data_IF_667100625072
#
_entry.id   IF_667100625072
#
_cell.length_a   1.000
_cell.length_b   1.000
_cell.length_c   1.000
_cell.angle_alpha   90.00
_cell.angle_beta   90.00
_cell.angle_gamma   90.00
#
_symmetry.space_group_name_H-M   'P 1'
#
loop_
_entity.id
_entity.type
_entity.pdbx_description
1 polymer ?
#
# COMPACT_ATOMS: atom_id res chain seq x y z
N UNK A 1 -13.19 -9.02 -1.33
CA UNK A 1 -13.39 -8.72 0.46
C UNK A 1 -12.59 -10.56 0.34
N UNK A 2 -14.14 -11.32 -0.21
CA UNK A 2 -14.31 -12.59 0.04
C UNK A 2 -12.89 -13.58 -0.33
N UNK A 3 -12.20 -12.77 -1.52
CA UNK A 3 -11.36 -13.60 -2.13
C UNK A 3 -9.95 -13.60 -1.23
N UNK A 4 -9.77 -11.97 -0.69
CA UNK A 4 -8.69 -11.58 0.22
C UNK A 4 -8.64 -12.15 1.03
N UNK A 5 -10.11 -12.55 1.87
CA UNK A 5 -10.16 -13.34 3.47
C UNK A 5 -9.34 -15.10 2.53
N UNK A 6 -9.80 -15.51 1.96
CA UNK A 6 -9.52 -17.07 1.33
C UNK A 6 -7.81 -17.06 1.41
N UNK A 7 -7.67 -16.22 0.30
CA UNK A 7 -5.96 -15.90 0.32
C UNK A 7 -5.45 -16.00 1.95
N UNK A 8 -5.81 -14.90 2.73
CA UNK A 8 -4.85 -14.69 3.86
C UNK A 8 -5.29 -16.12 4.80
N UNK A 9 -6.78 -16.90 5.06
CA UNK A 9 -6.80 -18.19 5.33
C UNK A 9 -5.70 -19.36 4.84
N UNK A 10 -6.04 -19.55 3.62
CA UNK A 10 -4.72 -20.22 2.90
C UNK A 10 -3.66 -20.10 3.05
N UNK A 11 -2.89 -18.78 3.64
CA UNK A 11 -1.31 -18.75 3.99
C UNK A 11 -1.19 -18.86 5.10
N UNK A 12 -2.23 -19.11 6.46
CA UNK A 12 -2.25 -19.06 7.51
C UNK A 12 -2.31 -20.79 7.67
N UNK A 13 -2.89 -21.61 6.77
CA UNK A 13 -3.24 -22.86 6.91
C UNK A 13 -2.18 -23.45 6.76
N UNK A 14 -1.23 -22.96 5.07
CA UNK A 14 -0.22 -23.84 5.05
C UNK A 14 1.03 -23.47 5.95
N UNK A 15 0.99 -22.75 6.84
CA UNK A 15 2.21 -22.45 7.76
C UNK A 15 2.88 -21.83 7.21
N UNK A 16 2.60 -20.77 5.87
CA UNK A 16 3.34 -20.40 5.62
C UNK A 16 3.84 -18.71 5.89
N UNK A 17 3.30 -18.70 7.28
CA UNK A 17 3.32 -17.21 8.20
C UNK A 17 4.65 -16.28 8.60
N UNK A 18 5.73 -17.40 8.98
CA UNK A 18 6.64 -17.72 8.99
C UNK A 18 7.76 -16.66 8.09
N UNK A 19 7.35 -17.68 6.95
CA UNK A 19 8.36 -17.30 6.02
C UNK A 19 7.39 -15.95 5.11
N UNK A 20 6.55 -15.41 5.68
CA UNK A 20 6.66 -13.72 5.06
C UNK A 20 6.96 -12.59 5.79
N UNK A 21 7.42 -13.26 6.58
CA UNK A 21 7.89 -11.79 7.68
C UNK A 21 6.96 -11.23 8.56
N UNK A 22 5.74 -11.59 8.67
CA UNK A 22 4.76 -11.51 9.67
C UNK A 22 5.12 -11.65 11.27
N UNK A 23 6.13 -12.20 11.09
CA UNK A 23 6.57 -12.91 12.72
C UNK A 23 7.89 -11.82 13.00
N UNK A 24 8.32 -10.90 12.48
CA UNK A 24 9.59 -10.41 12.46
C UNK A 24 9.28 -8.87 12.68
N UNK A 25 9.49 -8.42 13.58
CA UNK A 25 9.47 -6.98 14.03
C UNK A 25 10.84 -6.25 13.58
N UNK A 26 10.67 -5.11 12.77
CA UNK A 26 11.63 -4.20 12.45
C UNK A 26 12.01 -3.33 13.37
N UNK A 27 13.61 -3.45 12.98
CA UNK A 27 14.53 -2.61 14.09
C UNK A 27 14.25 -0.72 14.48
N UNK A 28 13.98 -0.44 14.99
CA UNK A 28 14.76 0.86 15.59
C UNK A 28 15.00 1.78 13.85
N UNK A 29 16.59 1.52 13.87
CA UNK A 29 17.04 2.35 12.82
C UNK A 29 16.62 2.44 11.21
N UNK A 30 15.80 1.05 11.10
CA UNK A 30 15.16 0.82 9.51
C UNK A 30 13.98 1.51 9.63
N UNK A 31 12.90 2.35 10.53
CA UNK A 31 12.17 2.59 10.34
C UNK A 31 12.45 4.33 9.94
N UNK A 32 13.51 4.76 10.36
CA UNK A 32 13.95 6.19 10.14
C UNK A 32 13.63 6.28 8.38
N UNK A 33 14.20 4.88 7.43
CA UNK A 33 13.71 5.22 6.07
C UNK A 33 12.49 5.55 5.84
N UNK A 34 11.39 5.49 6.75
CA UNK A 34 10.03 5.25 6.31
C UNK A 34 9.42 7.09 6.69
N UNK A 35 10.91 7.55 7.08
CA UNK A 35 9.94 8.87 7.30
C UNK A 35 9.82 10.14 6.32
N UNK A 36 10.89 9.95 5.22
CA UNK A 36 10.70 11.11 4.28
C UNK A 36 8.50 10.54 3.68
N UNK A 37 8.60 9.39 3.72
CA UNK A 37 7.38 8.44 3.01
C UNK A 37 6.31 8.95 3.48
N UNK A 38 6.30 8.85 5.23
CA UNK A 38 5.00 9.32 6.25
C UNK A 38 5.29 10.93 5.93
N UNK A 39 6.24 11.38 5.89
CA UNK A 39 5.83 13.00 5.92
C UNK A 39 5.31 13.84 4.44
N UNK A 40 5.26 13.02 3.69
CA UNK A 40 4.85 13.00 2.14
C UNK A 40 3.40 12.43 2.21
N UNK A 41 2.96 11.79 2.85
CA UNK A 41 1.29 11.42 2.96
C UNK A 41 0.99 12.18 4.06
N UNK A 42 1.25 12.41 4.61
CA UNK A 42 1.18 13.89 5.60
C UNK A 42 0.49 14.81 5.34
N UNK A 43 1.31 15.31 4.22
CA UNK A 43 1.36 16.76 3.20
C UNK A 43 0.32 16.25 1.82
N UNK A 44 -0.04 15.33 1.48
CA UNK A 44 -0.58 14.89 0.54
C UNK A 44 -2.28 14.70 1.12
N UNK A 45 -2.42 14.64 2.57
CA UNK A 45 -3.67 14.78 2.91
C UNK A 45 -4.17 16.50 3.41
N UNK A 46 -2.67 17.10 4.14
CA UNK A 46 -2.52 18.07 4.41
C UNK A 46 -2.92 19.58 3.59
N UNK A 47 -2.59 19.20 2.27
CA UNK A 47 -3.46 19.89 1.14
C UNK A 47 -4.22 20.28 0.94
N UNK A 48 -4.97 19.36 0.74
CA UNK A 48 -6.81 19.54 0.57
C UNK A 48 -7.03 20.08 1.55
N UNK A 49 -6.77 19.47 3.04
CA UNK A 49 -7.46 20.16 4.28
C UNK A 49 -7.39 21.62 4.74
N UNK A 50 -6.50 22.02 4.13
CA UNK A 50 -6.00 23.66 4.38
C UNK A 50 -6.52 24.33 3.13
N UNK A 51 -6.69 24.01 2.01
CA UNK A 51 -7.53 24.79 1.04
C UNK A 51 -8.69 24.83 1.57
N UNK A 52 -9.82 23.68 1.79
CA UNK A 52 -11.23 23.69 2.33
C UNK A 52 -11.29 24.36 3.55
N UNK A 53 -9.87 24.43 4.71
CA UNK A 53 -9.92 25.54 5.90
C UNK A 53 -9.82 27.18 5.63
N UNK A 54 -9.25 27.57 3.88
CA UNK A 54 -8.96 28.89 3.65
C UNK A 54 -9.97 29.67 3.19
N UNK A 55 -11.07 28.68 3.13
CA UNK A 55 -12.43 28.79 2.55
C UNK A 55 -12.37 29.62 1.17
N UNK A 56 -11.28 29.08 0.07
CA UNK A 56 -10.93 29.52 -0.90
C UNK A 56 -11.84 28.64 -2.03
N UNK A 57 -12.51 27.56 -1.54
CA UNK A 57 -13.57 26.54 -2.60
C UNK A 57 -15.00 26.53 -1.88
N UNK A 58 -15.04 26.80 -0.56
CA UNK A 58 -16.15 26.88 0.25
C UNK A 58 -16.66 25.57 0.32
N UNK A 59 -16.10 24.58 0.49
CA UNK A 59 -16.04 23.26 1.12
C UNK A 59 -16.46 23.09 2.55
N UNK A 60 -17.95 22.88 2.90
CA UNK A 60 -17.44 22.54 4.89
C UNK A 60 -17.52 21.48 4.71
N UNK A 61 -17.11 20.18 5.53
CA UNK A 61 -17.09 18.77 5.70
C UNK A 61 -18.35 18.85 6.87
N UNK A 62 -19.31 17.83 6.01
CA UNK A 62 -20.50 17.10 6.68
C UNK A 62 -20.10 15.89 7.54
N UNK A 63 -20.91 15.58 8.93
CA UNK A 63 -20.97 14.50 9.23
C UNK A 63 -20.60 13.31 8.49
N UNK A 64 -21.55 13.08 7.15
CA UNK A 64 -21.37 12.16 5.88
C UNK A 64 -19.91 11.29 5.87
N UNK A 65 -19.46 12.67 5.75
CA UNK A 65 -17.93 13.15 4.72
C UNK A 65 -16.86 12.28 5.47
N UNK A 66 -17.26 12.32 7.37
CA UNK A 66 -15.85 12.22 7.98
C UNK A 66 -16.50 10.60 8.10
N UNK A 67 -17.43 9.85 8.16
CA UNK A 67 -18.17 8.30 7.58
C UNK A 67 -17.27 8.08 6.82
N UNK A 68 -17.70 8.72 5.43
CA UNK A 68 -16.83 8.32 4.53
C UNK A 68 -15.26 7.91 4.66
N UNK A 69 -14.66 9.17 5.07
CA UNK A 69 -12.91 8.60 4.98
C UNK A 69 -12.90 7.75 6.51
N UNK A 70 -13.80 7.28 7.31
CA UNK A 70 -13.21 6.66 8.39
C UNK A 70 -13.62 4.76 7.58
N UNK A 71 -14.52 4.98 6.64
CA UNK A 71 -14.81 3.89 5.97
C UNK A 71 -13.48 3.40 5.06
N UNK A 72 -13.65 4.09 4.16
CA UNK A 72 -12.40 4.43 3.53
C UNK A 72 -11.23 4.09 3.87
N UNK A 73 -10.70 4.79 5.57
CA UNK A 73 -9.45 4.54 5.59
C UNK A 73 -9.07 2.86 6.22
N UNK A 74 -10.24 2.79 6.75
CA UNK A 74 -10.35 1.03 7.25
C UNK A 74 -10.21 0.26 6.33
N UNK A 75 -10.76 0.03 5.04
CA UNK A 75 -10.53 -0.74 3.68
C UNK A 75 -9.27 -0.31 2.98
N UNK A 76 -8.85 0.88 2.83
CA UNK A 76 -7.23 1.05 2.91
C UNK A 76 -6.38 -0.05 3.30
N UNK A 77 -6.20 0.51 4.92
CA UNK A 77 -5.57 -0.94 5.40
C UNK A 77 -5.39 -2.08 5.52
N UNK A 78 -7.07 -2.92 4.95
CA UNK A 78 -7.08 -3.97 4.82
C UNK A 78 -6.42 -4.22 3.70
N UNK A 79 -6.70 -3.77 2.80
CA UNK A 79 -6.72 -3.77 1.07
C UNK A 79 -4.72 -3.55 0.94
N UNK A 80 -4.11 -2.84 1.89
CA UNK A 80 -2.56 -2.90 1.77
C UNK A 80 -2.17 -3.53 2.37
N UNK A 81 -2.63 -4.36 3.64
CA UNK A 81 -2.55 -5.22 4.27
C UNK A 81 -2.19 -6.96 3.32
N UNK A 82 -3.13 -6.80 2.38
CA UNK A 82 -3.57 -7.81 1.61
C UNK A 82 -2.48 -8.11 0.73
N UNK A 83 -2.11 -6.70 0.48
CA UNK A 83 -1.62 -6.91 -0.95
C UNK A 83 0.03 -7.20 -0.70
N UNK A 84 0.21 -6.40 0.08
CA UNK A 84 1.79 -6.64 0.71
C UNK A 84 2.14 -7.82 0.94
N UNK A 85 1.14 -8.52 1.79
CA UNK A 85 0.93 -10.25 1.80
C UNK A 85 1.37 -10.94 0.56
N UNK A 86 0.33 -10.75 -0.07
CA UNK A 86 0.83 -11.45 -1.64
C UNK A 86 1.81 -11.20 -2.40
N UNK A 87 2.08 -10.33 -2.53
CA UNK A 87 2.82 -9.41 -3.38
C UNK A 87 4.69 -9.96 -2.68
N UNK A 88 4.71 -9.33 -1.65
CA UNK A 88 6.02 -9.06 -0.60
C UNK A 88 6.41 -10.18 0.33
N UNK A 89 5.28 -10.38 0.89
CA UNK A 89 4.74 -12.21 1.68
C UNK A 89 5.44 -13.39 1.20
N UNK A 90 4.57 -13.40 -0.14
CA UNK A 90 4.77 -14.57 -0.68
C UNK A 90 5.63 -14.42 -1.85
N UNK A 91 4.71 -13.80 -2.61
CA UNK A 91 5.60 -13.23 -4.53
C UNK A 91 7.72 -13.20 -4.41
N UNK A 92 7.28 -12.30 -4.05
CA UNK A 92 8.57 -11.22 -3.79
C UNK A 92 9.68 -12.89 -3.35
N UNK A 93 9.50 -13.29 -2.33
CA UNK A 93 10.13 -14.23 -1.26
C UNK A 93 10.23 -15.49 -2.04
N UNK A 94 9.02 -16.20 -2.94
CA UNK A 94 8.96 -17.39 -3.85
C UNK A 94 10.25 -16.97 -4.72
N UNK A 95 10.11 -15.60 -5.08
CA UNK A 95 10.84 -15.19 -6.80
C UNK A 95 12.44 -15.16 -6.23
N UNK A 96 12.69 -14.89 -5.41
CA UNK A 96 14.41 -14.85 -4.25
C UNK A 96 14.76 -16.28 -4.08
N UNK A 97 14.02 -17.06 -4.19
CA UNK A 97 14.19 -18.87 -4.40
C UNK A 97 15.01 -19.40 -5.70
N UNK A 98 14.72 -18.41 -6.44
CA UNK A 98 15.42 -18.59 -8.03
C UNK A 98 16.07 -17.82 -8.65
N UNK A 99 16.19 -16.46 -7.96
CA UNK A 99 16.78 -15.38 -8.14
C UNK A 99 17.38 -14.64 -7.56
N UNK A 100 18.43 -13.81 -8.05
CA UNK A 100 19.02 -12.96 -6.55
C UNK A 100 17.65 -11.64 -6.33
N UNK A 101 18.01 -11.35 -5.01
CA UNK A 101 17.16 -10.60 -4.29
C UNK A 101 16.87 -9.12 -4.98
N UNK A 102 17.64 -8.48 -5.74
CA UNK A 102 17.19 -7.18 -6.08
C UNK A 102 16.59 -7.61 -7.90
N UNK A 103 16.43 -8.48 -8.46
CA UNK A 103 15.94 -9.18 -9.35
C UNK A 103 14.50 -9.69 -9.17
N UNK A 104 14.22 -10.07 -7.79
CA UNK A 104 12.70 -10.39 -7.20
C UNK A 104 12.13 -9.38 -7.01
N UNK A 105 12.97 -8.35 -6.41
CA UNK A 105 12.17 -6.87 -6.10
C UNK A 105 11.62 -6.10 -7.54
N UNK A 106 12.36 -6.22 -8.60
CA UNK A 106 11.89 -5.46 -9.46
C UNK A 106 10.78 -6.36 -10.28
N UNK A 107 11.45 -7.40 -10.30
CA UNK A 107 10.04 -8.64 -11.18
C UNK A 107 8.60 -8.23 -10.06
N UNK A 108 8.51 -8.68 -8.72
CA UNK A 108 7.50 -8.77 -7.74
C UNK A 108 6.47 -6.50 -8.10
N UNK A 109 7.66 -5.67 -7.94
CA UNK A 109 7.15 -4.46 -8.17
C UNK A 109 6.58 -4.30 -9.89
N UNK A 110 7.24 -5.09 -10.78
CA UNK A 110 6.38 -4.89 -12.03
C UNK A 110 4.87 -5.60 -11.99
N UNK A 111 4.88 -6.77 -11.56
CA UNK A 111 3.84 -7.68 -11.21
C UNK A 111 2.62 -6.81 -10.31
N UNK A 112 3.13 -6.27 -9.17
CA UNK A 112 2.26 -5.62 -8.23
C UNK A 112 1.39 -4.07 -8.98
N UNK A 113 2.16 -2.97 -9.95
CA UNK A 113 2.14 -2.44 -10.85
C UNK A 113 1.26 -2.63 -11.38
N UNK A 114 1.29 -3.89 -12.44
CA UNK A 114 0.24 -4.19 -13.82
C UNK A 114 -1.00 -5.21 -12.98
N UNK A 115 -0.56 -5.44 -11.94
CA UNK A 115 -1.79 -5.73 -10.93
C UNK A 115 -3.15 -4.87 -11.02
N UNK A 116 -2.74 -3.03 -10.95
CA UNK A 116 -3.59 -2.46 -10.88
C UNK A 116 -4.46 -2.12 -12.03
N UNK A 117 -4.23 -2.57 -13.17
CA UNK A 117 -4.88 -2.57 -14.70
C UNK A 117 -6.58 -3.18 -14.67
N UNK A 118 -6.40 -4.51 -13.71
CA UNK A 118 -7.91 -4.71 -13.25
C UNK A 118 -8.73 -3.21 -12.65
N UNK A 119 -8.43 -1.84 -12.80
CA UNK A 119 -9.02 -1.01 -12.38
C UNK A 119 -9.48 -0.29 -13.40
N UNK A 120 -8.31 -0.60 -14.68
CA UNK A 120 -9.03 -0.17 -15.91
C UNK A 120 -10.25 -0.66 -16.35
N UNK A 121 -9.82 -2.16 -16.89
CA UNK A 121 -11.54 -3.37 -17.06
C UNK A 121 -12.51 -2.81 -15.86
N UNK A 122 -11.98 -2.36 -14.88
CA UNK A 122 -13.32 -2.41 -14.06
C UNK A 122 -13.92 -0.41 -13.75
N UNK A 123 -13.18 0.19 -15.28
CA UNK A 123 -14.14 1.47 -15.53
C UNK A 123 -13.48 2.62 -15.23
N UNK A 124 -12.07 2.54 -14.49
CA UNK A 124 -11.24 3.19 -14.45
C UNK A 124 -10.54 3.69 -15.69
N UNK A 125 -10.33 5.38 -16.10
CA UNK A 125 -9.67 5.75 -16.86
C UNK A 125 -8.35 5.45 -17.64
N UNK A 126 -7.77 5.04 -18.50
CA UNK A 126 -6.61 4.74 -18.70
C UNK A 126 -5.26 5.31 -18.34
N UNK A 127 -5.76 6.78 -19.01
CA UNK A 127 -4.19 7.63 -18.35
C UNK A 127 -4.31 7.50 -16.76
N UNK A 128 -5.27 7.38 -16.06
CA UNK A 128 -5.54 7.69 -14.54
C UNK A 128 -4.84 6.14 -14.04
N UNK A 129 -4.76 5.18 -14.56
CA UNK A 129 -4.85 4.03 -13.97
C UNK A 129 -3.33 3.46 -14.58
N UNK A 130 -3.03 4.40 -15.83
CA UNK A 130 -1.66 4.26 -16.03
C UNK A 130 -0.11 5.03 -15.01
N UNK A 131 -1.03 5.95 -14.47
CA UNK A 131 0.03 6.92 -13.50
C UNK A 131 -0.17 5.84 -12.02
N UNK A 132 -1.59 5.53 -11.56
CA UNK A 132 -1.60 4.32 -10.87
C UNK A 132 -0.17 3.27 -10.72
N UNK A 133 -0.13 2.74 -11.99
CA UNK A 133 0.52 1.68 -12.39
C UNK A 133 1.89 1.86 -12.04
N UNK A 134 2.22 2.43 -12.94
CA UNK A 134 3.80 3.17 -12.04
C UNK A 134 3.59 3.73 -11.46
N UNK A 135 3.41 4.37 -10.24
CA UNK A 135 3.12 4.81 -8.65
C UNK A 135 3.44 3.41 -8.42
N UNK A 136 2.25 2.69 -8.56
CA UNK A 136 2.66 1.08 -7.86
C UNK A 136 3.69 0.39 -8.04
N UNK A 137 4.35 0.50 -8.98
CA UNK A 137 5.72 -0.17 -9.43
C UNK A 137 6.97 0.84 -8.07
N UNK A 138 6.54 1.74 -8.72
CA UNK A 138 7.68 2.70 -7.80
C UNK A 138 7.45 2.45 -6.28
N UNK A 139 6.41 1.97 -5.79
CA UNK A 139 5.82 2.23 -4.17
C UNK A 139 6.34 0.59 -4.22
N UNK A 140 6.15 -0.43 -5.26
CA UNK A 140 6.55 -1.83 -5.41
C UNK A 140 8.56 -1.67 -4.81
N UNK A 141 9.09 -1.01 -5.44
CA UNK A 141 10.38 -1.04 -5.28
C UNK A 141 10.71 -0.90 -4.10
N UNK A 142 10.60 0.70 -3.55
CA UNK A 142 10.41 0.92 -2.28
C UNK A 142 10.46 -0.04 -1.08
N UNK A 143 9.44 -0.55 -0.96
CA UNK A 143 8.29 -1.45 -0.17
C UNK A 143 9.12 -2.64 0.21
N UNK A 144 9.70 -3.39 -1.61
CA UNK A 144 10.04 -4.64 -1.68
C UNK A 144 11.66 -3.85 -1.08
N UNK A 145 12.54 -3.77 -0.96
CA UNK A 145 13.36 -2.69 -0.14
C UNK A 145 13.43 -2.92 1.02
N UNK A 146 12.24 -2.11 1.54
CA UNK A 146 12.68 -1.96 3.10
C UNK A 146 12.08 -3.76 3.61
N UNK A 147 10.95 -4.18 3.02
CA UNK A 147 10.91 -5.41 3.58
C UNK A 147 12.31 -6.52 3.53
N UNK A 148 13.33 -6.52 2.37
CA UNK A 148 14.29 -6.75 2.65
C UNK A 148 15.30 -6.13 3.09
N UNK A 149 15.54 -5.38 3.79
CA UNK A 149 16.38 -4.75 4.69
C UNK A 149 16.33 -4.95 6.12
N UNK A 150 14.18 -4.63 6.59
CA UNK A 150 13.98 -5.32 7.95
C UNK A 150 13.91 -6.47 8.21
N UNK A 151 13.67 -7.33 6.91
CA UNK A 151 13.06 -9.12 7.32
C UNK A 151 11.88 -8.59 7.80
N UNK A 152 11.38 -7.64 8.13
CA UNK A 152 9.69 -7.68 8.08
C UNK A 152 8.47 -7.08 7.48
N UNK A 153 7.59 -7.59 7.21
CA UNK A 153 6.44 -7.04 6.68
C UNK A 153 5.79 -5.99 7.35
N UNK A 154 5.49 -5.77 7.74
CA UNK A 154 4.70 -4.39 8.82
C UNK A 154 4.91 -3.08 8.80
N UNK A 155 6.54 -2.88 8.49
CA UNK A 155 6.78 -1.35 7.98
C UNK A 155 6.10 -1.05 6.86
N UNK A 156 6.05 -1.94 5.94
CA UNK A 156 5.85 -1.84 4.12
C UNK A 156 3.72 -2.12 4.91
N UNK A 157 3.54 -2.61 5.47
CA UNK A 157 1.71 -2.90 5.57
C UNK A 157 1.63 -1.32 5.56
N UNK A 158 2.36 -0.82 6.92
CA UNK A 158 1.39 0.40 7.49
C UNK A 158 1.88 1.44 6.33
N UNK A 159 3.03 1.38 5.79
CA UNK A 159 3.60 2.70 4.35
C UNK A 159 2.36 2.86 3.35
N UNK A 160 1.76 1.19 2.73
CA UNK A 160 1.10 1.05 2.02
C UNK A 160 -0.46 1.53 2.21
N UNK A 161 -0.52 1.10 3.44
CA UNK A 161 -2.01 1.52 4.08
C UNK A 161 -2.36 3.18 4.38
N UNK A 162 -1.05 3.72 4.61
CA UNK A 162 -1.01 4.94 4.94
C UNK A 162 -1.16 5.72 3.57
N UNK A 163 -0.10 5.45 2.43
CA UNK A 163 -0.49 6.09 1.25
C UNK A 163 -2.02 5.66 0.41
N UNK A 164 -2.93 4.51 0.48
CA UNK A 164 -3.96 4.26 0.09
C UNK A 164 -4.81 5.00 0.94
N UNK A 165 -4.98 5.12 2.22
CA UNK A 165 -5.59 6.36 2.77
C UNK A 165 -5.47 7.46 2.85
N UNK A 166 -3.99 8.30 2.45
CA UNK A 166 -3.91 9.70 1.78
C UNK A 166 -4.65 10.01 0.51
N UNK A 167 -4.26 9.27 -0.18
CA UNK A 167 -5.19 9.27 -1.84
C UNK A 167 -6.22 9.31 -1.52
N UNK A 168 -7.15 8.16 -0.64
CA UNK A 168 -8.37 8.26 -0.21
C UNK A 168 -8.84 9.51 0.21
N UNK A 169 -8.75 9.93 1.02
CA UNK A 169 -8.96 10.74 1.65
C UNK A 169 -9.08 12.51 0.98
N UNK A 170 -7.43 12.40 0.31
CA UNK A 170 -7.30 13.23 -0.62
C UNK A 170 -8.58 13.70 -1.87
N UNK A 171 -9.31 12.88 -2.03
CA UNK A 171 -10.17 12.53 -3.47
C UNK A 171 -11.69 12.48 -2.77
N UNK A 172 -11.69 12.66 -0.88
CA UNK A 172 -12.79 12.56 -0.79
C UNK A 172 -13.16 14.07 -0.20
N UNK A 173 -11.92 15.16 0.11
CA UNK A 173 -11.95 16.10 0.53
C UNK A 173 -11.73 17.58 -0.93
#
# INVERSE_FOLDING_TARGET
>A
MRLAVAIMLAVMLVGMVRRTGLTTWPNAPALLLTFPFVAFCIFVIFTPLLVNRTGLDGVTLSPSDWKSIWTTCIVAVLVGFFEELLFRGILLRSLMTRMNAALAVIVAAIVFGLFHYVNWVSGQPLGITTMQVLGAMAGGLLFGAIVLWTGSLWPSVFLHGLWDASVSVSQTL
#
